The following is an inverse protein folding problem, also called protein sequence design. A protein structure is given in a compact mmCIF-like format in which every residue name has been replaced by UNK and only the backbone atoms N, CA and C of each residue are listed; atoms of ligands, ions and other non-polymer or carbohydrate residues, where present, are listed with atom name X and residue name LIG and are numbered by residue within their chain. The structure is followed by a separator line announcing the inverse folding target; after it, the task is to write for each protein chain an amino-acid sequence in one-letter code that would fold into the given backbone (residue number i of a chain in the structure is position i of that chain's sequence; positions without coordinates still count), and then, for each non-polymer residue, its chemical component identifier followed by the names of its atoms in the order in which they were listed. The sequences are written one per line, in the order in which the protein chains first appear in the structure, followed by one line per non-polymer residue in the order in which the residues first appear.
data_IF_173989613513
#
_entry.id   IF_173989613513
#
_cell.length_a   1.000
_cell.length_b   1.000
_cell.length_c   1.000
_cell.angle_alpha   90.00
_cell.angle_beta   90.00
_cell.angle_gamma   90.00
#
_symmetry.space_group_name_H-M   'P 1'
#
loop_
_entity.id
_entity.type
_entity.pdbx_description
1 polymer ?
#
# COMPACT_ATOMS: atom_id res chain seq x y z
N UNK A 1 18.04 29.44 11.18
CA UNK A 1 19.32 28.36 10.95
C UNK A 1 18.22 27.22 9.88
N UNK A 2 19.41 27.02 8.66
CA UNK A 2 18.80 26.11 8.05
C UNK A 2 19.13 24.71 8.43
N UNK A 3 18.22 24.47 7.65
CA UNK A 3 17.89 22.77 8.35
C UNK A 3 18.46 21.97 7.47
N UNK A 4 19.94 21.22 7.92
CA UNK A 4 20.85 20.98 7.84
C UNK A 4 21.01 19.81 7.04
N UNK A 5 19.87 18.68 7.26
CA UNK A 5 19.44 17.61 6.46
C UNK A 5 19.17 17.57 5.21
N UNK A 6 18.05 18.60 4.47
CA UNK A 6 18.00 18.72 3.09
C UNK A 6 18.74 19.27 2.21
N UNK A 7 19.29 18.74 0.82
CA UNK A 7 18.36 17.78 0.73
C UNK A 7 18.84 16.12 0.95
N UNK A 8 17.40 15.33 1.57
CA UNK A 8 17.19 14.21 2.37
C UNK A 8 17.64 13.04 0.79
N UNK A 9 17.80 11.89 1.44
CA UNK A 9 17.95 10.46 -0.19
C UNK A 9 17.27 9.18 0.74
N UNK A 10 16.91 8.50 -0.08
CA UNK A 10 16.42 6.76 -0.02
C UNK A 10 16.94 6.38 -0.92
N UNK A 11 17.07 4.90 -0.53
CA UNK A 11 17.37 4.02 -1.73
C UNK A 11 16.32 3.01 -2.48
N UNK A 12 14.91 3.85 -2.76
CA UNK A 12 13.79 3.49 -3.26
C UNK A 12 13.20 4.15 -4.03
N UNK A 13 12.27 3.81 -5.11
CA UNK A 13 11.62 4.91 -5.62
C UNK A 13 10.43 5.42 -4.75
N UNK A 14 9.67 6.29 -5.35
CA UNK A 14 8.42 6.82 -5.03
C UNK A 14 7.28 7.20 -6.35
N UNK A 15 5.95 6.62 -5.88
CA UNK A 15 4.91 7.01 -6.40
C UNK A 15 4.12 7.51 -5.81
N UNK A 16 4.58 8.36 -4.52
CA UNK A 16 2.56 8.32 -3.64
C UNK A 16 3.24 9.69 -3.07
N UNK A 17 1.89 10.85 -2.68
CA UNK A 17 2.31 12.43 -2.34
C UNK A 17 2.61 11.86 -0.89
N UNK A 18 3.75 12.63 -0.47
CA UNK A 18 4.01 12.46 1.20
C UNK A 18 3.18 12.63 1.81
N UNK A 19 2.94 12.16 3.10
CA UNK A 19 1.99 12.88 4.49
C UNK A 19 2.70 13.16 5.31
N UNK A 20 2.09 14.86 5.92
CA UNK A 20 2.32 15.11 6.89
C UNK A 20 1.69 14.94 8.12
N UNK A 21 2.47 14.27 9.15
CA UNK A 21 1.84 14.20 10.78
C UNK A 21 3.09 14.19 11.98
N UNK A 22 2.45 14.87 13.14
CA UNK A 22 3.33 14.38 14.25
C UNK A 22 3.63 12.80 15.17
N UNK A 23 4.07 12.27 14.38
CA UNK A 23 4.27 10.66 14.55
C UNK A 23 4.73 10.08 15.93
N UNK A 24 6.06 11.06 16.37
CA UNK A 24 6.59 10.49 17.74
C UNK A 24 5.39 11.84 18.59
N UNK A 25 4.86 12.29 18.53
CA UNK A 25 3.83 13.28 19.32
C UNK A 25 4.24 14.32 20.16
N UNK A 26 5.01 14.97 19.71
CA UNK A 26 6.19 16.03 20.23
C UNK A 26 5.62 17.57 19.79
N UNK A 27 4.47 17.55 18.85
CA UNK A 27 3.81 18.77 18.20
C UNK A 27 4.46 19.26 17.03
N UNK A 28 5.52 18.89 16.53
CA UNK A 28 5.87 18.74 15.20
C UNK A 28 5.50 17.51 14.49
N UNK A 29 5.54 18.28 13.33
CA UNK A 29 5.33 17.05 12.06
C UNK A 29 6.13 16.75 11.20
N UNK A 30 6.24 15.50 10.99
CA UNK A 30 7.33 14.63 10.20
C UNK A 30 6.69 14.86 8.72
N UNK A 31 7.53 14.30 7.56
CA UNK A 31 7.11 13.54 6.23
C UNK A 31 7.22 12.02 6.62
N UNK A 32 6.13 11.45 6.30
CA UNK A 32 5.87 10.09 5.70
C UNK A 32 5.78 9.99 4.61
N UNK A 33 6.62 9.16 3.95
CA UNK A 33 7.10 8.53 2.47
C UNK A 33 7.30 7.12 2.77
N UNK A 34 5.95 6.60 1.73
CA UNK A 34 5.98 5.64 1.26
C UNK A 34 6.62 5.31 0.19
N UNK A 35 7.71 4.01 0.23
CA UNK A 35 8.63 3.51 -0.91
C UNK A 35 8.39 2.04 -2.21
N UNK A 36 8.59 1.95 -2.76
CA UNK A 36 8.54 0.17 -3.17
C UNK A 36 8.68 -0.22 -2.97
N UNK A 37 10.12 -0.35 -1.70
CA UNK A 37 10.57 -1.20 -1.27
C UNK A 37 9.77 -2.21 -0.04
N UNK A 38 8.11 -1.42 0.14
CA UNK A 38 7.11 -1.97 1.16
C UNK A 38 7.58 -1.45 2.29
N UNK A 39 8.18 0.12 2.57
CA UNK A 39 8.47 0.98 3.83
C UNK A 39 8.15 2.01 3.64
N UNK A 40 7.31 2.74 4.90
CA UNK A 40 7.36 4.12 5.06
C UNK A 40 8.62 4.53 5.63
N UNK A 41 9.04 5.63 5.33
CA UNK A 41 10.47 6.59 5.81
C UNK A 41 9.44 7.50 6.56
N UNK A 42 10.15 7.94 8.10
CA UNK A 42 9.84 9.20 8.44
C UNK A 42 11.08 10.33 8.24
N UNK A 43 10.51 11.54 7.93
CA UNK A 43 11.92 12.52 7.70
C UNK A 43 11.04 13.80 8.62
N UNK A 44 12.31 14.19 9.65
CA UNK A 44 12.36 15.45 10.74
C UNK A 44 12.18 16.28 9.26
N UNK A 45 11.30 17.51 10.01
CA UNK A 45 10.98 19.00 9.30
C UNK A 45 12.82 19.37 9.04
N UNK A 46 13.30 18.94 9.63
CA UNK A 46 15.34 19.33 9.57
C UNK A 46 15.88 18.37 8.29
N UNK A 47 15.10 17.04 7.79
CA UNK A 47 15.64 16.36 6.81
C UNK A 47 16.33 15.57 7.12
N UNK A 48 16.75 15.40 8.63
CA UNK A 48 17.22 13.73 8.93
C UNK A 48 15.97 12.82 8.77
N UNK A 49 16.57 11.74 8.49
CA UNK A 49 15.55 10.43 8.45
C UNK A 49 15.39 9.80 10.06
N UNK A 50 14.31 9.40 10.80
CA UNK A 50 14.48 8.89 11.41
C UNK A 50 14.75 6.94 11.48
N UNK A 51 15.06 6.96 13.31
CA UNK A 51 15.24 5.51 13.66
C UNK A 51 13.81 4.71 12.90
N UNK A 52 12.16 5.23 13.28
CA UNK A 52 11.42 4.47 13.09
C UNK A 52 10.97 4.79 12.05
N UNK A 53 10.77 3.53 11.34
CA UNK A 53 10.09 3.08 9.70
C UNK A 53 8.80 2.20 10.11
N UNK A 54 7.62 2.47 9.02
CA UNK A 54 7.20 1.09 9.07
C UNK A 54 7.09 0.23 7.89
N UNK A 55 7.40 -1.09 8.19
CA UNK A 55 7.43 -2.22 7.34
C UNK A 55 6.09 -2.58 7.08
N UNK A 56 6.04 -2.73 5.66
CA UNK A 56 4.69 -3.00 5.05
C UNK A 56 5.12 -4.50 4.72
N UNK A 57 4.38 -6.41 5.72
CA UNK A 57 5.40 -6.82 4.89
C UNK A 57 4.81 -7.55 3.55
N UNK A 58 5.38 -7.93 2.88
CA UNK A 58 4.60 -9.18 1.63
C UNK A 58 3.71 -10.00 1.67
N UNK A 59 2.45 -9.97 0.93
CA UNK A 59 1.28 -10.79 1.45
C UNK A 59 1.66 -11.72 0.77
N UNK A 60 1.30 -13.28 1.49
CA UNK A 60 2.01 -14.62 0.94
C UNK A 60 0.57 -15.38 0.10
N UNK A 61 0.77 -15.83 -1.04
CA UNK A 61 -0.14 -16.45 -1.81
C UNK A 61 -0.02 -17.28 -1.87
N UNK A 62 -0.92 -18.16 -1.98
CA UNK A 62 -0.61 -19.84 -2.55
C UNK A 62 -0.19 -19.97 -4.13
N UNK A 63 0.48 -20.95 -4.49
CA UNK A 63 1.43 -20.89 -5.78
C UNK A 63 -0.14 -20.85 -6.37
N UNK A 64 -1.14 -21.44 -6.53
CA UNK A 64 -1.90 -21.94 -6.94
C UNK A 64 -3.30 -20.95 -6.27
N UNK A 65 -3.12 -19.68 -6.24
CA UNK A 65 -4.20 -19.35 -6.00
C UNK A 65 -5.17 -18.21 -6.74
N UNK A 66 -4.81 -18.87 -7.86
CA UNK A 66 -5.40 -18.62 -9.16
C UNK A 66 -6.40 -19.56 -9.43
N UNK A 67 -6.39 -21.01 -9.03
CA UNK A 67 -7.57 -21.93 -9.38
C UNK A 67 -8.80 -22.11 -9.04
N UNK A 68 -9.49 -22.04 -10.02
CA UNK A 68 -11.21 -22.07 -9.87
C UNK A 68 -11.72 -20.73 -9.59
N UNK A 69 -10.34 -19.21 -10.66
CA UNK A 69 -11.26 -17.95 -10.25
C UNK A 69 -11.45 -18.03 -12.06
N UNK A 70 -12.38 -17.26 -12.08
CA UNK A 70 -13.06 -16.79 -13.54
C UNK A 70 -12.02 -16.88 -14.55
N UNK A 71 -12.35 -17.74 -15.77
CA UNK A 71 -11.30 -18.12 -16.46
C UNK A 71 -11.33 -16.65 -17.57
N UNK A 72 -12.23 -15.46 -17.91
CA UNK A 72 -12.41 -14.17 -18.00
C UNK A 72 -12.35 -13.01 -16.74
N UNK A 73 -11.09 -12.98 -16.25
CA UNK A 73 -10.91 -12.19 -15.25
C UNK A 73 -11.13 -10.50 -15.54
N UNK A 74 -11.82 -10.01 -16.79
CA UNK A 74 -11.73 -9.08 -17.65
C UNK A 74 -13.05 -9.12 -18.00
N UNK A 75 -14.24 -9.61 -17.62
CA UNK A 75 -15.53 -9.79 -17.92
C UNK A 75 -16.20 -7.72 -17.82
N UNK A 76 -16.39 -7.62 -18.89
CA UNK A 76 -17.05 -6.20 -18.97
C UNK A 76 -18.54 -6.00 -19.02
N UNK A 77 -19.12 -7.30 -19.23
CA UNK A 77 -20.50 -7.35 -19.65
C UNK A 77 -21.60 -6.78 -18.75
N UNK A 78 -20.82 -6.99 -17.56
CA UNK A 78 -21.18 -6.31 -15.76
C UNK A 78 -20.17 -5.15 -15.07
N UNK A 79 -21.00 -4.45 -14.48
CA UNK A 79 -20.01 -3.77 -13.04
C UNK A 79 -19.40 -4.75 -12.08
N UNK A 80 -18.22 -4.20 -11.85
CA UNK A 80 -17.26 -5.08 -10.62
C UNK A 80 -17.65 -4.70 -9.47
N UNK A 81 -18.49 -3.61 -9.30
CA UNK A 81 -18.59 -2.49 -8.23
C UNK A 81 -20.15 -2.63 -7.98
N UNK A 82 -21.02 -3.62 -6.64
CA UNK A 82 -21.85 -3.59 -6.53
C UNK A 82 -22.85 -4.49 -7.26
N UNK A 83 -22.11 -5.22 -7.81
CA UNK A 83 -23.26 -6.55 -8.48
C UNK A 83 -23.47 -7.54 -7.50
N UNK A 84 -24.75 -7.76 -6.87
CA UNK A 84 -25.23 -9.08 -6.51
C UNK A 84 -25.03 -10.23 -7.14
N UNK A 85 -25.00 -10.21 -8.24
CA UNK A 85 -25.00 -11.59 -8.85
C UNK A 85 -23.94 -11.93 -8.94
N UNK A 86 -22.42 -11.55 -9.23
CA UNK A 86 -20.88 -11.85 -8.90
C UNK A 86 -20.59 -12.56 -7.80
N UNK A 87 -21.76 -12.13 -6.42
CA UNK A 87 -21.64 -13.03 -5.23
C UNK A 87 -22.58 -14.38 -5.79
N UNK A 88 -23.48 -13.87 -6.23
CA UNK A 88 -24.89 -15.23 -6.19
C UNK A 88 -23.94 -16.52 -6.93
N UNK A 89 -23.46 -16.07 -8.24
CA UNK A 89 -22.35 -16.81 -8.99
C UNK A 89 -21.73 -17.70 -8.54
N UNK A 90 -20.82 -17.01 -8.04
CA UNK A 90 -19.51 -17.47 -7.03
C UNK A 90 -20.11 -18.42 -5.53
N UNK A 91 -20.89 -18.38 -5.27
CA UNK A 91 -21.61 -19.00 -4.38
C UNK A 91 -22.42 -20.55 -4.73
N UNK A 92 -22.77 -20.28 -6.11
CA UNK A 92 -23.08 -21.57 -6.90
C UNK A 92 -22.33 -22.39 -7.25
N UNK A 93 -20.88 -21.83 -8.11
CA UNK A 93 -19.88 -22.30 -8.61
C UNK A 93 -18.81 -23.02 -7.67
N UNK A 94 -18.74 -22.56 -6.08
CA UNK A 94 -18.37 -23.15 -5.39
C UNK A 94 -19.11 -24.46 -4.57
N UNK A 95 -20.29 -24.28 -4.91
CA UNK A 95 -21.55 -25.29 -4.25
C UNK A 95 -21.67 -26.26 -4.82
N UNK A 96 -20.86 -26.36 -6.41
CA UNK A 96 -20.96 -27.18 -7.31
C UNK A 96 -19.79 -28.33 -7.46
N UNK A 97 -18.60 -27.71 -7.07
CA UNK A 97 -17.85 -28.31 -7.03
C UNK A 97 -16.97 -29.17 -5.85
#
# INVERSE_FOLDING_TARGET
MGFSGWPAFHQSTVHSSPLLYDIDKDGVREIALATYNGEVLFFRVSGYIMSDKLEVPRRKVLKNWYVGLNPDPVDRSHPDVHDDQLIQEATIANSVS
#
